data_IF_420465662442
#
_entry.id   IF_420465662442
#
_cell.length_a   1.000
_cell.length_b   1.000
_cell.length_c   1.000
_cell.angle_alpha   90.00
_cell.angle_beta   90.00
_cell.angle_gamma   90.00
#
_symmetry.space_group_name_H-M   'P 1'
#
loop_
_entity.id
_entity.type
_entity.pdbx_description
1 polymer ?
#
# COMPACT_ATOMS: atom_id res chain seq x y z
N UNK A 1 8.29 10.80 3.47
CA UNK A 1 9.05 10.02 2.88
C UNK A 1 8.72 9.61 1.71
N UNK A 2 9.45 9.41 0.47
CA UNK A 2 9.33 9.50 -0.92
C UNK A 2 9.64 7.76 -0.98
N UNK A 3 8.62 7.02 -1.41
CA UNK A 3 8.98 5.20 -1.82
C UNK A 3 8.77 5.11 -3.18
N UNK A 4 9.84 5.34 -3.82
CA UNK A 4 9.84 4.81 -5.28
C UNK A 4 8.93 3.91 -5.94
N UNK A 5 7.94 4.03 -6.75
CA UNK A 5 6.91 3.30 -7.43
C UNK A 5 7.66 2.69 -8.41
N UNK A 6 7.62 1.67 -8.71
CA UNK A 6 8.17 1.39 -10.21
C UNK A 6 7.49 1.99 -11.17
N UNK A 7 7.85 2.14 -12.40
CA UNK A 7 7.25 2.29 -13.59
C UNK A 7 6.06 1.04 -14.30
N UNK A 8 4.83 1.79 -14.39
CA UNK A 8 3.48 -0.02 -15.50
C UNK A 8 4.90 -0.29 -16.46
N UNK A 9 5.85 0.64 -17.15
CA UNK A 9 6.49 -0.05 -18.89
C UNK A 9 7.29 -0.63 -17.99
N UNK A 10 7.98 -1.03 -16.81
CA UNK A 10 8.92 -1.76 -16.30
C UNK A 10 8.11 -3.00 -15.65
N UNK A 11 7.09 -2.93 -15.73
CA UNK A 11 6.90 -3.69 -14.99
C UNK A 11 6.09 -5.11 -15.80
N UNK A 12 5.38 -4.33 -16.77
CA UNK A 12 4.54 -5.00 -18.31
C UNK A 12 5.72 -5.84 -19.12
N UNK A 13 7.01 -4.84 -19.20
CA UNK A 13 8.30 -5.68 -20.08
C UNK A 13 8.51 -6.95 -19.33
N UNK A 14 8.79 -7.14 -17.90
CA UNK A 14 8.78 -8.68 -17.30
C UNK A 14 7.97 -9.32 -17.57
N UNK A 15 6.82 -9.37 -17.43
CA UNK A 15 5.62 -9.84 -17.66
C UNK A 15 5.67 -10.42 -18.81
N UNK A 16 6.21 -10.43 -19.82
CA UNK A 16 5.96 -10.86 -21.61
C UNK A 16 7.42 -12.19 -21.20
N UNK A 17 7.86 -12.15 -20.18
CA UNK A 17 8.98 -13.88 -20.39
C UNK A 17 7.76 -14.77 -19.75
N UNK A 18 6.42 -14.70 -18.83
CA UNK A 18 5.50 -15.61 -19.01
C UNK A 18 4.50 -15.96 -19.23
N UNK A 19 4.40 -17.20 -19.39
CA UNK A 19 2.95 -17.44 -19.98
C UNK A 19 1.76 -17.58 -19.22
N UNK A 20 1.72 -18.00 -17.84
CA UNK A 20 1.19 -17.88 -17.15
C UNK A 20 0.59 -16.59 -16.22
N UNK A 21 0.20 -16.47 -15.75
CA UNK A 21 -0.36 -15.33 -14.85
C UNK A 21 -1.81 -15.28 -13.50
N UNK A 22 -1.62 -15.00 -12.24
CA UNK A 22 -2.81 -14.93 -11.53
C UNK A 22 -2.55 -13.58 -11.19
N UNK A 23 -4.09 -13.56 -10.87
CA UNK A 23 -4.13 -11.81 -10.20
C UNK A 23 -5.10 -11.71 -8.96
N UNK A 24 -4.62 -11.73 -7.80
CA UNK A 24 -4.89 -11.38 -6.31
C UNK A 24 -4.66 -10.01 -6.55
N UNK A 25 -6.16 -9.74 -5.65
CA UNK A 25 -6.99 -8.79 -5.13
C UNK A 25 -6.89 -8.18 -3.46
N UNK A 26 -6.33 -7.31 -2.99
CA UNK A 26 -6.20 -6.83 -1.63
C UNK A 26 -7.31 -5.82 -1.53
N UNK A 27 -8.41 -6.09 -1.67
CA UNK A 27 -9.61 -5.29 -1.32
C UNK A 27 -9.74 -4.57 -0.35
N UNK A 28 -8.84 -5.26 1.35
CA UNK A 28 -8.88 -3.72 2.00
C UNK A 28 -7.57 -4.11 2.49
N UNK A 29 -6.34 -3.59 1.56
CA UNK A 29 -5.26 -4.61 1.76
C UNK A 29 -4.42 -2.80 2.82
N UNK A 30 -5.28 -2.01 2.53
CA UNK A 30 -4.70 -0.21 3.51
C UNK A 30 -4.96 -0.49 4.91
N UNK A 31 -6.07 -1.38 5.02
CA UNK A 31 -6.81 -1.64 6.25
C UNK A 31 -5.62 -2.49 6.98
N UNK A 32 -4.80 -3.09 6.01
CA UNK A 32 -3.41 -3.93 7.08
C UNK A 32 -2.42 -2.63 7.94
N UNK A 33 -2.50 -1.99 7.13
CA UNK A 33 -1.37 -0.88 7.73
C UNK A 33 -2.04 -0.24 9.15
N UNK A 34 -1.61 -0.10 9.91
CA UNK A 34 -1.95 0.56 11.30
C UNK A 34 -1.31 1.71 10.96
N UNK A 35 -2.00 2.94 11.78
CA UNK A 35 -1.70 4.67 11.37
C UNK A 35 -0.91 4.95 13.00
N UNK A 36 -0.08 5.25 12.82
CA UNK A 36 0.42 6.20 13.34
C UNK A 36 0.17 7.28 14.77
N UNK A 37 0.17 7.46 15.99
CA UNK A 37 -0.60 8.43 16.83
C UNK A 37 -0.79 10.03 16.15
N UNK A 38 -0.09 10.23 15.73
CA UNK A 38 0.66 11.64 14.73
C UNK A 38 -0.69 11.51 14.04
N UNK A 39 -0.40 10.57 13.13
CA UNK A 39 -1.68 10.44 11.79
C UNK A 39 -2.96 10.38 11.90
N UNK A 40 -3.30 9.07 13.31
CA UNK A 40 -4.73 9.41 13.86
C UNK A 40 -5.73 10.54 14.19
N UNK A 41 -4.29 11.58 14.59
CA UNK A 41 -5.27 12.95 15.23
C UNK A 41 -5.62 13.64 13.40
N UNK A 42 -4.53 13.71 12.19
CA UNK A 42 -4.66 14.31 11.36
C UNK A 42 -5.83 13.87 10.57
N UNK A 43 -6.45 12.26 10.51
CA UNK A 43 -7.22 12.03 9.54
C UNK A 43 -8.38 11.68 10.61
N UNK A 44 -8.38 12.25 11.39
CA UNK A 44 -9.55 12.14 12.34
C UNK A 44 -10.75 13.07 11.67
N UNK A 45 -12.13 11.89 11.99
CA UNK A 45 -13.70 12.79 10.86
C UNK A 45 -14.26 12.67 12.07
N UNK A 46 -15.52 13.80 11.80
CA UNK A 46 -17.06 14.10 12.03
C UNK A 46 -17.94 13.61 11.60
N UNK A 47 -19.00 12.64 12.35
CA UNK A 47 -20.22 12.62 11.71
C UNK A 47 -20.99 12.40 12.61
N UNK A 48 -22.44 12.53 12.69
CA UNK A 48 -23.72 12.81 13.70
C UNK A 48 -23.27 12.05 14.76
N UNK A 49 -22.86 10.54 14.74
CA UNK A 49 -22.51 10.34 16.08
C UNK A 49 -21.35 10.68 17.30
N UNK A 50 -20.50 11.70 16.16
CA UNK A 50 -19.65 12.14 17.53
C UNK A 50 -17.85 12.14 16.35
N UNK A 51 -17.15 12.69 17.00
CA UNK A 51 -15.55 12.32 16.27
C UNK A 51 -14.98 10.94 16.62
N UNK A 52 -14.24 10.63 15.74
CA UNK A 52 -13.40 9.25 15.44
C UNK A 52 -12.02 9.35 14.90
N UNK A 53 -11.73 8.62 15.50
CA UNK A 53 -9.78 8.55 14.67
C UNK A 53 -9.91 6.79 13.84
N UNK A 54 -9.09 7.20 12.72
CA UNK A 54 -8.88 5.89 12.18
C UNK A 54 -7.52 5.16 13.01
N UNK A 55 -8.17 3.77 13.15
CA UNK A 55 -6.79 2.86 13.99
C UNK A 55 -6.09 2.64 12.85
N UNK A 56 -6.64 2.15 11.71
CA UNK A 56 -6.24 1.63 10.27
C UNK A 56 -6.11 2.70 9.50
N UNK A 57 -5.04 2.42 8.59
CA UNK A 57 -4.94 3.31 6.99
C UNK A 57 -6.80 3.50 6.46
N UNK A 58 -6.99 4.76 6.65
CA UNK A 58 -8.42 4.74 5.31
C UNK A 58 -8.02 4.78 4.02
N UNK A 59 -8.96 4.65 3.49
CA UNK A 59 -9.18 5.21 1.93
C UNK A 59 -8.86 6.39 1.18
N UNK A 60 -8.67 6.94 0.30
CA UNK A 60 -8.48 8.32 -0.19
C UNK A 60 -7.22 9.13 0.78
N UNK A 61 -6.04 8.45 1.49
CA UNK A 61 -4.81 9.13 1.89
C UNK A 61 -3.81 9.16 0.70
N UNK A 62 -3.22 10.22 -0.03
CA UNK A 62 -2.27 10.60 -1.18
C UNK A 62 -1.20 9.21 -1.09
N UNK A 63 -0.74 9.52 -0.03
CA UNK A 63 0.40 8.35 0.18
C UNK A 63 -0.14 6.89 0.81
N UNK A 64 -1.11 6.58 0.70
CA UNK A 64 -1.82 4.93 1.45
C UNK A 64 -1.02 4.11 -0.09
N UNK A 65 -1.29 4.57 -0.83
CA UNK A 65 -0.58 3.40 -2.30
C UNK A 65 0.67 3.22 -1.54
N UNK A 66 1.58 4.22 -1.90
CA UNK A 66 3.35 3.85 -1.77
C UNK A 66 3.35 3.24 -0.45
N UNK A 67 2.61 3.58 0.69
CA UNK A 67 3.16 2.73 2.20
C UNK A 67 2.84 1.74 1.83
N UNK A 68 1.72 1.10 1.35
CA UNK A 68 1.16 -0.01 1.04
C UNK A 68 2.23 -0.87 -0.26
N UNK A 69 2.68 -0.39 -1.15
CA UNK A 69 3.76 -1.06 -1.76
C UNK A 69 4.67 -1.45 -0.67
N UNK A 70 5.21 -0.51 -0.33
CA UNK A 70 6.51 -0.54 0.42
C UNK A 70 6.59 -1.89 1.81
N UNK A 71 4.98 -1.87 1.94
CA UNK A 71 4.72 -2.99 3.52
C UNK A 71 4.69 -4.46 2.63
N UNK A 72 4.11 -4.94 1.25
CA UNK A 72 4.16 -5.42 0.31
C UNK A 72 5.35 -6.14 -0.20
N UNK A 73 6.44 -5.26 -0.36
CA UNK A 73 7.79 -5.23 -1.04
C UNK A 73 8.48 -5.98 0.53
N UNK A 74 8.85 -5.46 1.23
CA UNK A 74 8.84 -6.22 2.95
C UNK A 74 8.79 -7.63 2.86
N UNK A 75 7.06 -7.56 2.77
CA UNK A 75 6.44 -8.91 3.50
C UNK A 75 7.24 -9.95 1.92
N UNK A 76 7.43 -9.73 1.18
CA UNK A 76 7.71 -10.55 0.13
C UNK A 76 9.20 -11.02 -0.04
N UNK A 77 10.01 -10.03 0.45
CA UNK A 77 11.22 -9.76 0.33
C UNK A 77 12.31 -10.84 0.26
N UNK A 78 11.70 -12.11 0.90
CA UNK A 78 12.12 -13.42 1.04
C UNK A 78 12.10 -14.52 -0.46
N UNK A 79 10.57 -14.08 -1.01
CA UNK A 79 10.05 -15.14 -1.89
C UNK A 79 10.36 -13.97 -3.47
N UNK A 80 10.15 -13.14 -3.66
CA UNK A 80 10.23 -12.08 -4.48
C UNK A 80 11.76 -11.02 -4.43
N UNK A 81 12.29 -11.38 -5.23
CA UNK A 81 13.70 -10.11 -4.92
C UNK A 81 13.74 -8.81 -5.75
N UNK A 82 12.81 -7.53 -5.25
CA UNK A 82 13.32 -6.90 -6.94
C UNK A 82 14.65 -6.52 -6.83
N UNK A 83 15.08 -6.62 -8.16
CA UNK A 83 16.08 -6.33 -8.76
C UNK A 83 16.29 -4.50 -8.64
N UNK A 84 16.88 -4.16 -8.03
CA UNK A 84 17.36 -3.13 -7.54
C UNK A 84 17.82 -2.52 -6.21
N UNK A 85 18.71 -3.61 -5.77
CA UNK A 85 19.72 -2.67 -4.61
C UNK A 85 21.45 -2.18 -4.97
#
# INVERSE_FOLDING_TARGET
MEYAMPLVDDLLTEMKAYLWFCSLDAASGFWAVMMTRRARKMEAFVCALGHFEWLRMPFGLKNAPMIYQRMIDNALWGFVQPKGG
#
